data_IF_026836942821
#
_entry.id   IF_026836942821
#
_cell.length_a   1.000
_cell.length_b   1.000
_cell.length_c   1.000
_cell.angle_alpha   90.00
_cell.angle_beta   90.00
_cell.angle_gamma   90.00
#
_symmetry.space_group_name_H-M   'P 1'
#
loop_
_entity.id
_entity.type
_entity.pdbx_description
1 polymer ?
#
# COMPACT_ATOMS: atom_id res chain seq x y z
N UNK A 1 -17.63 5.36 -10.09
CA UNK A 1 -18.61 5.27 -9.31
C UNK A 1 -18.71 4.09 -8.55
N UNK A 2 -18.60 3.94 -7.54
CA UNK A 2 -18.86 2.53 -6.32
C UNK A 2 -20.16 2.79 -5.95
N UNK A 3 -20.88 1.48 -5.60
CA UNK A 3 -22.32 1.57 -5.31
C UNK A 3 -22.05 0.54 -3.89
N UNK A 4 -22.34 0.94 -2.72
CA UNK A 4 -22.28 0.19 -1.64
C UNK A 4 -23.80 0.11 -1.24
N UNK A 5 -24.38 -1.53 -0.42
CA UNK A 5 -25.83 -1.67 -0.08
C UNK A 5 -25.99 -1.95 1.25
N UNK A 6 -26.33 -0.82 1.64
CA UNK A 6 -26.35 -1.49 3.21
C UNK A 6 -27.76 -2.40 4.15
N UNK A 7 -27.84 -3.48 4.56
CA UNK A 7 -28.81 -4.15 4.66
C UNK A 7 -29.54 -3.88 5.72
N UNK A 8 -31.17 -4.19 5.19
CA UNK A 8 -32.60 -2.87 6.07
C UNK A 8 -31.97 -3.55 7.45
N UNK A 9 -31.52 -4.86 8.12
CA UNK A 9 -31.64 -4.56 9.60
C UNK A 9 -31.29 -3.41 10.21
N UNK A 10 -30.04 -2.87 9.53
CA UNK A 10 -29.56 -1.64 9.98
C UNK A 10 -30.99 -0.21 10.57
N UNK A 11 -32.24 -1.20 10.29
CA UNK A 11 -33.28 0.25 10.53
C UNK A 11 -33.93 -0.21 11.81
N UNK A 12 -33.82 -0.85 12.47
CA UNK A 12 -34.73 -1.56 13.30
C UNK A 12 -35.14 -0.36 14.80
N UNK A 13 -35.69 -0.24 15.85
CA UNK A 13 -35.65 0.93 16.83
C UNK A 13 -34.23 1.22 17.68
N UNK A 14 -33.88 0.43 17.80
CA UNK A 14 -32.60 0.19 18.40
C UNK A 14 -31.39 0.85 17.62
N UNK A 15 -31.22 0.84 16.39
CA UNK A 15 -30.68 1.42 15.58
C UNK A 15 -30.76 2.96 15.63
N UNK A 16 -31.97 3.55 15.35
CA UNK A 16 -32.38 5.00 15.42
C UNK A 16 -31.88 5.35 16.25
N UNK A 17 -31.88 5.00 17.73
CA UNK A 17 -31.02 5.48 18.32
C UNK A 17 -29.45 5.72 18.64
N UNK A 18 -29.19 4.77 17.90
CA UNK A 18 -27.37 4.47 17.47
C UNK A 18 -27.36 5.78 16.30
N UNK A 19 -28.22 5.82 15.46
CA UNK A 19 -27.96 6.24 14.22
C UNK A 19 -28.33 7.86 14.68
N UNK A 20 -29.35 8.16 15.82
CA UNK A 20 -29.49 9.60 15.83
C UNK A 20 -28.55 10.21 17.06
N UNK A 21 -27.60 9.09 18.00
CA UNK A 21 -26.72 9.67 18.30
C UNK A 21 -25.17 9.75 17.80
N UNK A 22 -24.98 9.08 16.99
CA UNK A 22 -23.94 9.35 15.76
C UNK A 22 -24.36 10.31 15.20
N UNK A 23 -25.54 10.62 14.45
CA UNK A 23 -26.18 11.90 13.62
C UNK A 23 -26.06 13.01 14.50
N UNK A 24 -25.88 13.08 15.82
CA UNK A 24 -26.06 14.04 16.73
C UNK A 24 -24.80 14.91 17.35
N UNK A 25 -23.69 13.65 17.04
CA UNK A 25 -22.51 14.18 17.50
C UNK A 25 -21.81 15.12 16.37
N UNK A 26 -20.91 15.99 16.67
CA UNK A 26 -20.69 17.31 15.78
C UNK A 26 -19.70 16.49 14.53
N UNK A 27 -19.19 15.43 15.27
CA UNK A 27 -17.83 14.42 14.54
C UNK A 27 -18.82 13.61 13.23
N UNK A 28 -19.94 12.90 13.41
CA UNK A 28 -20.64 12.40 12.45
C UNK A 28 -21.38 13.30 11.80
N UNK A 29 -21.81 14.59 11.52
CA UNK A 29 -21.88 15.78 10.87
C UNK A 29 -21.49 15.85 9.50
N UNK A 30 -19.97 15.23 9.81
CA UNK A 30 -19.08 16.13 8.68
C UNK A 30 -19.23 14.59 8.09
N UNK A 31 -19.13 13.31 8.39
CA UNK A 31 -19.45 11.98 7.53
C UNK A 31 -20.69 11.76 6.49
N UNK A 32 -22.02 12.82 7.16
CA UNK A 32 -23.12 12.69 6.52
C UNK A 32 -22.88 13.81 5.67
N UNK A 33 -22.44 14.79 5.49
CA UNK A 33 -22.00 16.05 4.56
C UNK A 33 -21.53 15.69 3.21
N UNK A 34 -20.49 14.13 3.28
CA UNK A 34 -20.15 13.51 1.99
C UNK A 34 -20.78 12.74 1.40
N UNK A 35 -21.89 12.99 1.58
CA UNK A 35 -23.29 11.74 1.01
C UNK A 35 -23.89 12.64 0.05
N UNK A 36 -23.36 12.64 -1.40
CA UNK A 36 -23.93 13.66 -2.17
C UNK A 36 -25.49 12.79 -2.79
N UNK A 37 -26.07 12.07 -2.96
CA UNK A 37 -27.32 11.60 -3.32
C UNK A 37 -27.27 9.99 -2.13
N UNK A 38 -28.53 10.17 -1.97
CA UNK A 38 -28.98 8.68 -0.64
C UNK A 38 -30.66 8.13 -1.73
N UNK A 39 -30.20 7.48 -2.40
CA UNK A 39 -31.23 6.21 -2.11
C UNK A 39 -31.83 5.65 -1.52
N UNK A 40 -33.04 5.79 -1.21
CA UNK A 40 -33.48 4.67 -0.55
C UNK A 40 -34.86 4.10 -0.74
N UNK A 41 -34.17 2.49 -1.53
CA UNK A 41 -35.08 1.94 -1.85
C UNK A 41 -35.60 0.55 -0.72
N UNK A 42 -36.77 0.23 -1.65
CA UNK A 42 -37.49 -0.88 0.17
C UNK A 42 -36.80 -2.02 0.55
N UNK A 43 -35.59 -1.75 0.43
CA UNK A 43 -34.43 -2.75 1.11
C UNK A 43 -32.93 -2.46 1.31
N UNK A 44 -32.84 -1.24 1.46
CA UNK A 44 -31.27 -0.72 1.84
C UNK A 44 -30.85 0.56 1.24
N UNK A 45 -29.79 1.00 1.87
CA UNK A 45 -29.20 2.23 1.60
C UNK A 45 -27.75 2.48 0.35
N UNK A 46 -27.92 3.08 -0.78
CA UNK A 46 -26.70 3.00 -1.60
C UNK A 46 -26.19 3.84 -1.66
N UNK A 47 -24.80 4.06 -1.11
CA UNK A 47 -23.94 4.98 -1.05
C UNK A 47 -22.84 5.38 -2.62
N UNK A 48 -22.75 6.36 -3.20
CA UNK A 48 -21.63 6.58 -4.01
C UNK A 48 -21.15 7.25 -3.90
N UNK A 49 -19.53 6.84 -3.68
CA UNK A 49 -18.85 8.18 -3.42
C UNK A 49 -17.71 7.87 -5.02
N UNK A 50 -17.44 8.96 -4.83
CA UNK A 50 -16.13 9.39 -5.82
C UNK A 50 -14.68 9.14 -5.59
N UNK A 51 -14.11 8.81 -6.87
CA UNK A 51 -12.63 8.62 -6.39
C UNK A 51 -11.52 9.70 -6.29
N UNK A 52 -12.38 10.65 -7.05
CA UNK A 52 -10.97 11.90 -6.55
C UNK A 52 -11.11 12.71 -4.98
N UNK A 53 -12.13 12.40 -4.44
CA UNK A 53 -12.58 12.46 -3.19
C UNK A 53 -11.84 11.50 -2.23
N UNK A 54 -11.51 10.24 -2.62
CA UNK A 54 -10.94 9.38 -2.11
C UNK A 54 -9.37 10.07 -2.00
N UNK A 55 -8.48 9.94 -3.30
CA UNK A 55 -7.48 10.89 -3.13
C UNK A 55 -7.36 12.30 -2.54
N UNK A 56 -8.32 13.15 -2.08
CA UNK A 56 -8.26 14.49 -1.82
C UNK A 56 -8.29 13.79 -0.20
N UNK A 57 -9.15 12.84 -0.05
CA UNK A 57 -9.06 12.50 1.70
C UNK A 57 -7.95 11.94 2.16
N UNK A 58 -7.53 11.22 1.46
CA UNK A 58 -5.85 10.62 1.61
C UNK A 58 -5.17 11.29 1.76
N UNK A 59 -4.85 12.55 1.08
CA UNK A 59 -4.00 13.84 0.67
C UNK A 59 -4.62 14.48 2.15
N UNK A 60 -5.62 14.86 2.65
CA UNK A 60 -6.25 15.45 3.58
C UNK A 60 -5.88 14.83 5.36
N UNK A 61 -6.17 13.37 5.11
CA UNK A 61 -5.56 12.87 6.03
C UNK A 61 -4.34 12.55 6.69
N UNK A 62 -3.15 12.40 4.81
CA UNK A 62 -1.61 12.29 5.24
C UNK A 62 -1.25 13.84 5.77
N UNK A 63 -1.72 14.90 5.72
CA UNK A 63 -1.74 16.24 5.73
C UNK A 63 -1.87 16.74 7.42
N UNK A 64 -2.93 15.85 7.54
CA UNK A 64 -3.71 16.05 9.26
C UNK A 64 -2.89 15.39 10.46
N UNK A 65 -2.45 14.12 9.93
CA UNK A 65 -1.77 12.70 10.42
C UNK A 65 -0.14 13.65 10.97
N UNK A 66 0.41 14.13 9.63
CA UNK A 66 1.59 14.05 9.20
C UNK A 66 2.09 12.77 9.50
N UNK A 67 3.78 13.20 9.45
CA UNK A 67 4.84 11.53 9.52
C UNK A 67 4.82 12.13 10.64
N UNK A 68 4.95 10.75 11.64
CA UNK A 68 5.48 10.94 13.06
C UNK A 68 6.73 11.37 13.03
N UNK A 69 6.79 12.33 13.74
CA UNK A 69 8.17 13.02 13.52
C UNK A 69 9.33 12.51 14.03
N UNK A 70 10.01 12.01 12.95
CA UNK A 70 11.75 11.37 13.57
C UNK A 70 12.05 11.11 12.03
N UNK A 71 11.90 10.78 11.06
CA UNK A 71 12.13 9.53 10.03
C UNK A 71 12.54 10.61 8.82
N UNK A 72 12.16 12.31 8.89
CA UNK A 72 12.76 13.05 7.65
C UNK A 72 13.61 13.06 7.29
N UNK A 73 14.79 13.03 8.32
CA UNK A 73 16.18 13.43 8.06
C UNK A 73 16.77 11.75 7.36
N UNK A 74 16.31 10.57 8.24
CA UNK A 74 17.02 9.23 7.46
C UNK A 74 16.28 9.12 5.95
N UNK A 75 15.11 9.45 6.08
CA UNK A 75 14.60 8.96 4.69
C UNK A 75 15.53 9.82 3.14
N UNK A 76 15.57 11.23 3.95
CA UNK A 76 16.30 11.76 2.68
C UNK A 76 17.30 10.89 2.18
N UNK A 77 18.53 10.62 3.14
CA UNK A 77 19.33 9.91 2.95
C UNK A 77 19.32 8.59 2.02
N UNK A 78 18.61 8.00 2.41
CA UNK A 78 17.86 6.95 1.73
C UNK A 78 17.97 7.44 0.27
N UNK A 79 16.56 8.39 -0.16
CA UNK A 79 16.58 8.91 -1.44
C UNK A 79 17.58 9.47 -2.25
N UNK A 80 18.85 10.09 -1.61
CA UNK A 80 19.79 10.63 -1.68
C UNK A 80 20.41 9.56 -2.81
N UNK A 81 20.79 8.16 -1.65
CA UNK A 81 21.39 6.88 -2.49
C UNK A 81 21.11 6.36 -3.01
N UNK A 82 19.18 6.27 -3.33
CA UNK A 82 18.70 5.68 -4.38
C UNK A 82 18.87 6.47 -5.66
N UNK A 83 18.87 7.76 -5.82
CA UNK A 83 18.70 8.19 -6.94
C UNK A 83 20.55 8.27 -7.47
N UNK A 84 21.32 8.37 -6.92
CA UNK A 84 22.70 8.13 -6.97
C UNK A 84 22.68 6.44 -8.04
N UNK A 85 22.03 5.44 -7.26
CA UNK A 85 22.18 4.04 -7.90
C UNK A 85 21.09 3.92 -8.85
N UNK A 86 20.28 4.50 -9.43
CA UNK A 86 19.55 4.73 -10.30
C UNK A 86 19.76 5.56 -11.47
N UNK A 87 20.81 6.25 -11.60
CA UNK A 87 22.03 6.79 -12.48
C UNK A 87 22.43 6.04 -13.27
N UNK A 88 22.75 4.96 -12.41
CA UNK A 88 23.92 3.82 -12.99
C UNK A 88 23.37 2.45 -13.42
N UNK A 89 22.00 2.03 -13.12
CA UNK A 89 21.45 1.22 -13.35
C UNK A 89 20.52 1.17 -14.38
N UNK A 90 20.70 -0.21 -14.98
CA UNK A 90 19.84 -0.32 -15.99
C UNK A 90 18.41 -0.22 -16.13
N UNK A 91 17.50 0.17 -17.00
CA UNK A 91 16.07 0.09 -17.10
C UNK A 91 15.53 -0.94 -16.54
N UNK A 92 13.88 -1.29 -16.32
CA UNK A 92 13.35 -2.30 -16.58
C UNK A 92 13.74 -3.45 -15.01
N UNK A 93 13.87 -4.33 -15.05
CA UNK A 93 14.18 -5.81 -13.83
C UNK A 93 15.36 -5.11 -13.06
N UNK A 94 16.69 -5.15 -13.89
CA UNK A 94 17.45 -4.83 -13.19
C UNK A 94 17.46 -3.34 -11.86
N UNK A 95 17.02 -2.31 -13.21
CA UNK A 95 16.60 -1.20 -11.79
C UNK A 95 16.15 -1.89 -10.36
N UNK A 96 15.02 -2.43 -10.94
CA UNK A 96 14.13 -2.70 -9.88
C UNK A 96 14.54 -3.18 -8.03
N UNK A 97 15.50 -4.52 -8.94
CA UNK A 97 16.16 -4.75 -8.15
C UNK A 97 17.69 -4.16 -7.41
N UNK A 98 18.36 -3.17 -7.95
CA UNK A 98 19.11 -3.01 -7.83
C UNK A 98 18.88 -1.74 -6.78
N UNK A 99 17.70 -1.14 -7.24
CA UNK A 99 17.38 -0.24 -5.94
C UNK A 99 17.15 -0.73 -4.75
N UNK A 100 16.13 -2.19 -4.86
CA UNK A 100 16.13 -2.50 -3.82
C UNK A 100 17.10 -3.23 -2.84
N UNK A 101 17.89 -3.37 -3.57
CA UNK A 101 19.44 -3.96 -2.69
C UNK A 101 19.72 -2.45 -2.62
N UNK A 102 20.47 -1.76 -3.26
CA UNK A 102 21.00 -0.77 -2.43
C UNK A 102 20.05 -0.15 -1.27
N UNK A 103 18.31 0.19 -1.19
CA UNK A 103 17.99 0.44 -0.56
C UNK A 103 18.47 -0.30 1.05
N UNK A 104 18.47 -2.11 1.14
CA UNK A 104 18.47 -2.70 2.11
C UNK A 104 20.21 -3.08 2.26
N UNK A 105 21.06 -2.86 1.48
CA UNK A 105 22.39 -2.19 1.67
C UNK A 105 22.69 -1.36 2.65
N UNK A 106 22.42 -0.34 2.78
CA UNK A 106 22.21 0.95 3.74
C UNK A 106 21.42 0.50 4.62
N UNK A 107 20.50 0.08 4.85
CA UNK A 107 19.79 -0.47 6.09
C UNK A 107 20.79 -1.30 6.56
N UNK A 108 21.25 -2.21 6.27
CA UNK A 108 21.98 -3.19 6.69
C UNK A 108 23.05 -2.75 7.43
N UNK A 109 24.05 -1.81 6.79
CA UNK A 109 25.01 -1.15 7.17
C UNK A 109 24.97 -0.21 8.17
N UNK A 110 24.04 0.44 8.34
CA UNK A 110 23.13 1.65 9.21
C UNK A 110 23.46 0.78 10.56
N UNK A 111 22.55 -0.38 10.52
CA UNK A 111 21.73 -0.79 11.42
C UNK A 111 23.14 -2.02 12.32
N UNK A 112 24.63 -2.62 11.69
CA UNK A 112 25.36 -2.63 12.14
C UNK A 112 26.32 -1.54 12.73
N UNK A 113 26.13 -0.31 11.82
CA UNK A 113 26.73 0.99 12.87
C UNK A 113 25.70 1.23 14.79
N UNK A 114 24.88 0.56 15.03
CA UNK A 114 24.12 0.67 16.12
C UNK A 114 22.57 1.59 15.97
N UNK A 115 22.45 2.07 14.55
CA UNK A 115 21.24 2.41 13.78
C UNK A 115 19.59 1.24 14.33
N UNK A 116 18.89 1.81 15.11
CA UNK A 116 17.89 1.11 14.38
C UNK A 116 17.12 0.31 13.87
N UNK A 117 17.23 -1.26 13.32
CA UNK A 117 16.99 -1.87 11.80
C UNK A 117 15.51 -1.12 11.80
N UNK A 118 14.48 -1.47 12.77
CA UNK A 118 12.86 -1.39 11.92
C UNK A 118 13.20 0.27 11.37
N UNK A 119 13.43 1.21 12.17
CA UNK A 119 13.37 2.46 11.71
C UNK A 119 14.47 2.67 10.34
N UNK A 120 15.28 2.39 10.04
CA UNK A 120 16.19 1.84 8.64
C UNK A 120 15.73 1.26 7.53
N UNK A 121 14.74 0.48 8.01
CA UNK A 121 14.24 -0.52 7.25
C UNK A 121 12.57 0.43 6.64
N UNK A 122 12.06 1.15 7.60
CA UNK A 122 11.07 2.34 7.44
C UNK A 122 11.61 3.34 6.21
N UNK A 123 12.58 3.54 6.70
CA UNK A 123 12.72 4.81 5.51
C UNK A 123 13.07 4.44 4.41
N UNK A 124 13.85 3.03 4.22
CA UNK A 124 14.01 2.67 2.84
C UNK A 124 12.74 2.27 1.99
N UNK A 125 11.72 2.01 3.39
CA UNK A 125 10.68 1.90 2.11
C UNK A 125 9.91 2.81 2.06
N UNK A 126 9.72 4.11 2.28
CA UNK A 126 9.44 5.18 2.07
C UNK A 126 10.24 5.95 1.36
N UNK A 127 11.48 5.62 1.26
CA UNK A 127 12.62 6.13 -0.22
C UNK A 127 12.01 5.43 -1.46
N UNK A 128 11.83 4.46 -1.61
CA UNK A 128 11.42 3.06 -2.46
C UNK A 128 10.00 3.56 -3.31
N UNK A 129 9.40 3.82 -2.28
CA UNK A 129 7.90 4.61 -2.51
C UNK A 129 8.12 5.77 -3.39
N UNK A 130 8.80 6.69 -2.91
CA UNK A 130 8.92 7.62 -3.51
C UNK A 130 10.13 8.06 -4.51
N UNK A 131 10.86 6.88 -5.17
CA UNK A 131 11.62 7.00 -6.11
C UNK A 131 10.96 6.08 -6.87
N UNK A 132 10.52 5.22 -6.89
CA UNK A 132 9.84 4.11 -7.71
C UNK A 132 8.24 4.28 -7.80
N UNK A 133 7.32 4.66 -7.06
CA UNK A 133 5.73 4.35 -7.41
C UNK A 133 5.42 5.61 -7.31
N UNK A 134 5.19 6.56 -6.20
CA UNK A 134 4.80 8.24 -6.33
C UNK A 134 5.12 8.84 -5.46
N UNK A 135 5.62 10.28 -6.08
CA UNK A 135 5.98 11.83 -5.43
C UNK A 135 5.16 11.71 -4.15
N UNK A 136 3.98 11.04 -4.29
CA UNK A 136 3.09 11.86 -3.04
C UNK A 136 3.54 10.78 -1.68
N UNK A 137 3.92 9.28 -1.79
CA UNK A 137 4.36 8.77 -0.63
C UNK A 137 5.34 9.73 0.47
N UNK A 138 6.19 11.24 -0.76
CA UNK A 138 6.86 12.15 0.51
C UNK A 138 5.83 12.27 1.64
N UNK A 139 4.92 12.45 1.57
CA UNK A 139 3.62 13.52 2.42
C UNK A 139 3.57 12.10 4.03
N UNK A 140 3.70 11.06 3.79
CA UNK A 140 3.47 10.12 4.58
C UNK A 140 5.46 10.08 5.12
N UNK A 141 6.08 10.54 4.81
CA UNK A 141 8.12 10.51 5.36
C UNK A 141 7.91 11.59 5.63
N UNK A 142 7.27 13.26 6.01
CA UNK A 142 7.61 14.35 6.54
C UNK A 142 8.08 15.44 5.38
N UNK A 143 7.54 15.29 3.96
CA UNK A 143 8.31 16.10 2.58
C UNK A 143 9.41 16.29 2.53
N UNK A 144 10.34 15.17 2.39
CA UNK A 144 11.57 14.92 2.11
C UNK A 144 12.14 15.54 0.88
N UNK A 145 11.57 15.85 0.02
CA UNK A 145 11.74 16.05 -1.53
C UNK A 145 11.83 17.93 -1.55
N UNK A 146 13.39 18.33 -1.50
CA UNK A 146 13.22 19.88 -2.39
C UNK A 146 12.70 19.79 -3.73
N UNK A 147 13.20 20.60 -4.55
CA UNK A 147 12.65 20.78 -5.90
C UNK A 147 13.78 20.16 -6.78
N UNK A 148 15.24 20.15 -6.29
CA UNK A 148 15.66 19.27 -6.75
C UNK A 148 15.70 17.60 -7.06
N UNK A 149 15.57 17.43 -5.86
CA UNK A 149 15.40 16.24 -5.80
C UNK A 149 14.17 15.69 -6.69
N UNK A 150 13.08 15.96 -6.21
CA UNK A 150 11.71 16.03 -6.61
C UNK A 150 12.34 15.92 -8.83
N UNK A 151 13.06 16.73 -9.30
CA UNK A 151 12.63 16.82 -10.38
C UNK A 151 14.04 15.67 -11.03
N UNK A 152 14.55 14.62 -9.86
CA UNK A 152 15.59 13.76 -10.19
C UNK A 152 14.67 12.57 -9.90
N UNK A 153 14.04 12.47 -8.69
CA UNK A 153 12.89 11.62 -9.27
C UNK A 153 12.38 11.28 -10.23
N UNK A 154 11.79 12.32 -10.29
CA UNK A 154 10.72 12.71 -11.65
C UNK A 154 11.23 12.19 -13.21
N UNK A 155 12.74 11.88 -12.87
CA UNK A 155 13.55 11.38 -14.65
C UNK A 155 13.29 9.84 -14.28
N UNK A 156 13.18 9.11 -13.14
CA UNK A 156 13.84 7.57 -13.11
C UNK A 156 12.44 6.97 -12.44
N UNK A 157 11.44 7.55 -12.05
CA UNK A 157 9.54 7.39 -12.60
C UNK A 157 9.13 6.26 -13.49
N UNK A 158 8.88 5.33 -13.21
CA UNK A 158 8.51 4.26 -14.22
C UNK A 158 9.64 3.84 -14.57
N UNK A 159 10.79 3.63 -15.01
CA UNK A 159 11.85 3.03 -15.57
C UNK A 159 12.48 1.79 -15.07
N UNK A 160 11.96 1.66 -13.44
CA UNK A 160 11.68 0.36 -12.74
C UNK A 160 10.64 -0.81 -13.37
N UNK A 161 11.35 -1.72 -13.59
CA UNK A 161 9.95 -3.15 -13.90
C UNK A 161 9.92 -4.14 -13.36
N UNK A 162 8.78 -4.95 -13.04
CA UNK A 162 8.74 -6.32 -13.06
C UNK A 162 7.91 -6.42 -14.18
N UNK A 163 9.18 -7.56 -14.47
CA UNK A 163 8.30 -8.73 -15.81
C UNK A 163 7.71 -7.80 -16.65
N UNK A 164 8.42 -6.68 -17.00
CA UNK A 164 8.21 -5.87 -17.88
C UNK A 164 7.78 -4.67 -17.74
N UNK A 165 6.46 -4.74 -16.37
CA UNK A 165 5.27 -3.66 -15.72
C UNK A 165 5.70 -2.83 -14.62
N UNK A 166 5.66 -1.78 -15.22
CA UNK A 166 6.26 -0.15 -14.07
C UNK A 166 5.26 -0.20 -13.00
N UNK A 167 4.41 -0.70 -13.40
CA UNK A 167 3.01 -0.36 -12.81
C UNK A 167 2.86 -1.49 -11.49
N UNK A 168 3.61 -2.30 -12.04
CA UNK A 168 3.80 -3.16 -10.65
C UNK A 168 4.23 -2.89 -9.88
N UNK A 169 5.97 -2.15 -10.06
CA UNK A 169 6.37 -1.58 -9.39
C UNK A 169 6.04 -0.51 -8.22
N UNK A 170 5.11 0.29 -8.85
CA UNK A 170 4.18 1.25 -8.39
C UNK A 170 3.43 0.86 -6.93
N UNK A 171 2.31 -0.04 -7.63
CA UNK A 171 1.69 -1.20 -6.91
C UNK A 171 2.52 -1.66 -5.28
N UNK A 172 3.90 -2.28 -5.74
CA UNK A 172 4.32 -2.74 -5.02
C UNK A 172 4.78 -1.93 -3.73
N UNK A 173 5.67 -0.75 -4.10
CA UNK A 173 6.38 0.25 -3.44
C UNK A 173 5.51 1.40 -2.71
N UNK A 174 4.17 1.33 -3.05
CA UNK A 174 3.32 2.63 -3.08
C UNK A 174 2.67 1.72 -1.51
N UNK A 175 2.13 0.69 -1.58
CA UNK A 175 1.55 -0.19 -0.56
C UNK A 175 2.48 -0.47 0.59
N UNK A 176 3.53 -0.83 0.12
CA UNK A 176 4.71 -0.82 1.57
C UNK A 176 4.50 0.36 2.37
N UNK A 177 5.25 1.40 1.48
CA UNK A 177 4.94 2.64 2.32
C UNK A 177 3.51 3.02 2.88
N UNK A 178 2.77 2.47 2.28
CA UNK A 178 1.21 3.00 2.89
C UNK A 178 0.99 2.20 3.80
N UNK A 179 1.45 0.69 3.87
CA UNK A 179 1.20 -0.25 5.24
C UNK A 179 1.90 0.30 6.61
N UNK A 180 3.53 0.87 5.85
CA UNK A 180 4.03 1.37 7.47
C UNK A 180 2.88 2.59 8.08
N UNK A 181 2.89 3.18 6.98
CA UNK A 181 2.44 4.59 7.54
C UNK A 181 0.53 4.12 8.35
N UNK A 182 0.35 3.59 7.60
CA UNK A 182 -1.18 2.97 8.62
C UNK A 182 -0.89 2.24 9.69
N UNK A 183 0.31 1.80 10.29
CA UNK A 183 0.43 1.05 11.47
C UNK A 183 1.22 1.80 12.45
N UNK A 184 1.74 3.19 11.76
CA UNK A 184 1.97 4.09 12.71
C UNK A 184 0.54 5.12 13.77
N UNK A 185 -0.52 5.17 12.36
CA UNK A 185 -1.46 5.93 12.49
C UNK A 185 -2.75 5.42 13.07
N UNK A 186 -3.11 4.75 14.17
CA UNK A 186 -3.97 3.27 13.33
C UNK A 186 -5.29 4.04 13.71
N UNK A 187 -6.28 3.35 13.52
CA UNK A 187 -7.83 3.28 13.52
C UNK A 187 -7.94 3.90 12.13
N UNK A 188 -8.02 5.17 11.65
CA UNK A 188 -8.70 5.71 10.68
C UNK A 188 -7.63 5.21 9.36
N UNK A 189 -5.98 5.30 9.08
CA UNK A 189 -5.82 4.96 8.22
C UNK A 189 -5.75 3.23 7.69
N UNK A 190 -5.97 2.57 8.60
CA UNK A 190 -6.49 1.31 7.93
C UNK A 190 -7.19 0.99 7.10
N UNK A 191 -8.25 1.59 7.10
CA UNK A 191 -9.58 1.54 6.38
C UNK A 191 -9.23 2.33 4.90
N UNK A 192 -8.00 3.21 5.24
CA UNK A 192 -7.23 4.14 3.26
C UNK A 192 -6.18 2.78 2.96
N UNK A 193 -5.78 2.20 3.89
CA UNK A 193 -4.79 0.86 3.06
C UNK A 193 -5.82 -0.25 1.93
N UNK A 194 -7.03 -0.36 2.99
CA UNK A 194 -8.02 -1.07 2.35
C UNK A 194 -8.45 -0.36 0.85
N UNK A 195 -8.83 0.65 1.55
CA UNK A 195 -9.50 1.45 -0.04
C UNK A 195 -8.57 1.50 -1.06
N UNK A 196 -7.32 1.64 -0.88
CA UNK A 196 -6.36 1.53 -2.15
C UNK A 196 -6.11 0.32 -2.51
N UNK A 197 -5.60 -0.80 -1.76
CA UNK A 197 -5.92 -2.22 -1.98
C UNK A 197 -7.45 -2.38 -3.07
N UNK A 198 -8.51 -2.45 -2.50
CA UNK A 198 -9.85 -2.69 -3.06
C UNK A 198 -9.88 -1.48 -4.42
N UNK A 199 -9.33 -0.33 -4.22
CA UNK A 199 -9.45 0.66 -5.85
C UNK A 199 -8.66 -0.10 -6.86
N UNK A 200 -8.83 -1.06 -7.25
CA UNK A 200 -8.36 -1.52 -8.37
C UNK A 200 -8.26 -0.17 -9.71
N UNK A 201 -7.46 -0.37 -10.33
CA UNK A 201 -7.08 1.38 -11.04
C UNK A 201 -7.85 1.70 -12.13
N UNK A 202 -7.77 3.12 -12.29
CA UNK A 202 -8.69 3.57 -13.30
C UNK A 202 -8.97 3.27 -15.21
N UNK A 203 -10.45 3.00 -14.82
CA UNK A 203 -10.92 3.17 -16.33
C UNK A 203 -10.95 1.49 -17.15
N UNK A 204 -9.63 1.18 -16.59
CA UNK A 204 -9.48 -0.01 -17.31
C UNK A 204 -10.38 -1.36 -16.91
N UNK A 205 -10.42 -1.53 -15.45
CA UNK A 205 -11.16 -2.07 -14.69
C UNK A 205 -10.16 -3.27 -13.47
N UNK A 206 -10.51 -4.03 -12.71
CA UNK A 206 -10.43 -4.46 -11.45
C UNK A 206 -8.99 -5.59 -12.05
N UNK A 207 -8.18 -6.01 -11.64
CA UNK A 207 -7.04 -6.49 -11.48
C UNK A 207 -6.77 -7.26 -10.55
N UNK A 208 -6.10 -8.55 -10.51
CA UNK A 208 -5.63 -9.72 -9.68
C UNK A 208 -4.26 -9.49 -9.62
N UNK A 209 -3.87 -9.15 -10.79
CA UNK A 209 -1.95 -8.87 -10.53
C UNK A 209 -1.52 -7.92 -9.79
N UNK A 210 -2.64 -6.44 -9.67
CA UNK A 210 -1.92 -5.35 -9.37
C UNK A 210 -2.49 -5.78 -7.58
N UNK A 211 -3.73 -6.51 -7.36
CA UNK A 211 -3.52 -6.65 -5.98
C UNK A 211 -2.65 -7.50 -5.74
N UNK A 212 -1.88 -8.71 -6.26
CA UNK A 212 -0.82 -9.67 -5.81
C UNK A 212 0.40 -7.99 -5.80
N UNK A 213 0.74 -7.53 -7.11
CA UNK A 213 1.66 -6.37 -6.44
C UNK A 213 1.72 -5.46 -5.25
N UNK A 214 0.44 -5.22 -4.99
CA UNK A 214 0.18 -4.71 -3.59
C UNK A 214 0.83 -5.38 -2.12
N UNK A 215 -0.01 -6.96 -2.37
CA UNK A 215 0.10 -7.64 -1.64
C UNK A 215 1.56 -8.21 -1.04
N UNK A 216 2.63 -8.02 -2.06
CA UNK A 216 3.74 -8.62 -1.61
C UNK A 216 4.60 -7.25 -1.40
N UNK A 217 4.01 -5.69 -1.58
CA UNK A 217 4.56 -4.95 -0.94
C UNK A 217 4.51 -4.02 0.58
N UNK A 218 3.03 -4.77 0.75
CA UNK A 218 2.19 -4.81 1.71
C UNK A 218 3.61 -5.73 3.07
N UNK A 219 3.58 -7.37 2.30
CA UNK A 219 4.14 -8.04 3.09
C UNK A 219 5.84 -7.89 3.32
N UNK A 220 6.66 -7.36 2.44
CA UNK A 220 7.59 -6.56 2.53
C UNK A 220 7.69 -5.55 3.82
N UNK A 221 6.87 -4.86 3.70
CA UNK A 221 6.51 -3.44 4.50
C UNK A 221 6.48 -4.57 6.53
N UNK A 222 5.55 -5.16 6.39
CA UNK A 222 5.29 -6.32 7.40
C UNK A 222 6.37 -7.05 8.13
N UNK A 223 7.24 -8.05 7.21
CA UNK A 223 8.20 -8.50 7.47
C UNK A 223 9.45 -7.83 7.81
N UNK A 224 9.82 -6.50 7.05
CA UNK A 224 10.79 -5.99 7.60
C UNK A 224 11.01 -4.65 8.70
N UNK A 225 9.67 -4.51 9.57
CA UNK A 225 9.41 -3.79 10.59
C UNK A 225 8.48 -4.05 11.74
N UNK A 226 8.09 -5.72 11.56
CA UNK A 226 7.48 -6.04 13.07
C UNK A 226 8.59 -6.00 13.96
N UNK A 227 9.89 -6.60 13.90
CA UNK A 227 10.77 -6.75 15.28
C UNK A 227 11.97 -6.03 14.72
N UNK A 228 12.88 -6.05 15.40
CA UNK A 228 14.61 -5.53 15.35
C UNK A 228 15.03 -6.95 14.73
N UNK A 229 14.68 -8.09 14.92
CA UNK A 229 15.23 -9.33 14.73
C UNK A 229 14.79 -9.61 12.72
N UNK A 230 13.79 -9.65 12.59
CA UNK A 230 12.74 -9.93 11.70
C UNK A 230 13.32 -8.74 10.68
N UNK A 231 13.82 -7.44 11.17
CA UNK A 231 14.51 -6.26 10.33
C UNK A 231 15.48 -6.56 10.03
N UNK A 232 16.67 -7.31 11.21
CA UNK A 232 18.00 -7.75 9.99
C UNK A 232 17.63 -8.69 9.37
N UNK A 233 17.43 -10.12 9.44
CA UNK A 233 16.86 -10.98 8.58
C UNK A 233 16.31 -10.31 6.89
N UNK A 234 15.90 -9.33 7.23
CA UNK A 234 14.88 -8.77 5.49
C UNK A 234 16.36 -7.98 4.93
N UNK A 235 17.24 -6.82 5.92
CA UNK A 235 18.44 -6.47 5.51
C UNK A 235 19.03 -7.57 5.04
N UNK A 236 19.59 -8.59 5.86
CA UNK A 236 20.70 -9.62 5.32
C UNK A 236 20.24 -10.20 3.81
N UNK A 237 19.02 -10.15 3.53
CA UNK A 237 18.62 -11.35 2.95
C UNK A 237 18.39 -10.49 1.38
N UNK A 238 17.97 -9.21 1.87
CA UNK A 238 17.88 -8.23 0.70
C UNK A 238 18.94 -7.42 0.11
N UNK A 239 20.60 -7.34 0.81
CA UNK A 239 21.62 -7.09 0.38
C UNK A 239 22.08 -7.85 -0.45
N UNK A 240 21.97 -9.49 0.05
CA UNK A 240 22.28 -10.54 -0.37
C UNK A 240 21.55 -10.88 -1.92
N UNK A 241 22.42 -12.44 -2.44
CA UNK A 241 21.52 -12.51 -3.46
C UNK A 241 20.12 -13.30 -3.32
N UNK A 242 19.32 -12.66 -4.54
CA UNK A 242 17.87 -13.47 -4.32
C UNK A 242 17.14 -13.35 -5.57
N UNK A 243 16.39 -14.06 -5.70
CA UNK A 243 15.53 -14.48 -7.20
C UNK A 243 14.28 -13.04 -7.08
N UNK A 244 13.89 -12.76 -8.19
CA UNK A 244 12.62 -11.73 -8.36
C UNK A 244 11.33 -12.60 -7.52
N UNK A 245 11.13 -14.10 -7.79
CA UNK A 245 10.02 -14.42 -7.01
C UNK A 245 9.86 -14.51 -5.47
N UNK A 246 11.31 -14.42 -5.01
CA UNK A 246 11.18 -14.35 -3.56
C UNK A 246 10.66 -13.14 -3.02
N UNK A 247 10.42 -12.08 -3.93
CA UNK A 247 10.15 -10.69 -3.78
C UNK A 247 8.90 -10.44 -4.54
N UNK A 248 8.75 -10.91 -5.45
CA UNK A 248 7.41 -10.48 -6.20
C UNK A 248 6.71 -11.73 -6.95
N UNK A 249 5.93 -12.64 -6.61
CA UNK A 249 5.52 -14.13 -6.96
C UNK A 249 4.58 -13.62 -8.37
N UNK A 250 4.63 -15.02 -9.08
CA UNK A 250 4.28 -14.70 -9.82
C UNK A 250 3.03 -14.12 -10.33
N UNK A 251 2.45 -13.57 -11.50
CA UNK A 251 1.44 -12.78 -11.46
C UNK A 251 0.65 -12.54 -12.65
N UNK A 252 1.36 -13.06 -13.89
CA UNK A 252 1.27 -12.69 -15.40
C UNK A 252 -0.16 -13.66 -15.84
N UNK A 253 -0.03 -15.06 -15.01
CA UNK A 253 -1.51 -15.55 -15.18
C UNK A 253 -2.83 -15.18 -14.25
N UNK A 254 -2.61 -13.79 -13.86
CA UNK A 254 -3.79 -14.04 -12.66
C UNK A 254 -4.83 -12.56 -13.79
N UNK A 255 -5.99 -12.98 -13.35
CA UNK A 255 -6.82 -12.18 -14.23
C UNK A 255 -7.22 -10.84 -13.85
N UNK A 256 -7.32 -9.88 -15.35
CA UNK A 256 -7.17 -8.57 -15.38
C UNK A 256 -8.14 -8.10 -15.93
N UNK A 257 -8.61 -6.54 -15.98
CA UNK A 257 -9.61 -5.70 -16.62
C UNK A 257 -11.02 -5.69 -16.48
N UNK A 258 -11.24 -6.41 -15.42
CA UNK A 258 -12.88 -6.96 -15.26
C UNK A 258 -13.62 -5.74 -14.84
N UNK A 259 -14.48 -5.11 -15.89
CA UNK A 259 -15.48 -4.22 -14.71
C UNK A 259 -16.36 -4.75 -13.45
N UNK A 260 -16.63 -3.56 -12.93
CA UNK A 260 -17.72 -4.43 -11.90
C UNK A 260 -18.63 -5.28 -12.04
N UNK A 261 -19.43 -5.20 -13.02
CA UNK A 261 -20.39 -5.67 -13.68
C UNK A 261 -19.76 -7.14 -13.80
N UNK A 262 -18.78 -7.45 -14.94
CA UNK A 262 -17.64 -9.00 -14.73
C UNK A 262 -17.55 -9.09 -13.31
N UNK A 263 -16.78 -8.47 -12.58
CA UNK A 263 -16.84 -9.33 -11.21
C UNK A 263 -17.90 -9.60 -10.40
N UNK A 264 -19.39 -9.06 -10.53
CA UNK A 264 -20.22 -9.72 -9.78
C UNK A 264 -21.03 -10.58 -10.66
N UNK A 265 -20.79 -10.91 -11.97
CA UNK A 265 -20.74 -11.96 -12.92
C UNK A 265 -19.53 -13.10 -13.11
N UNK A 266 -18.49 -13.06 -13.29
CA UNK A 266 -17.70 -14.15 -13.11
C UNK A 266 -17.28 -14.65 -11.23
N UNK A 267 -17.31 -13.66 -10.80
CA UNK A 267 -16.37 -13.99 -9.41
C UNK A 267 -17.57 -14.20 -8.42
N UNK A 268 -19.23 -13.74 -8.36
CA UNK A 268 -19.58 -13.39 -7.22
C UNK A 268 -19.69 -12.02 -6.63
N UNK A 269 -19.14 -10.78 -7.11
CA UNK A 269 -19.01 -10.01 -6.59
C UNK A 269 -17.58 -9.94 -5.59
N UNK A 270 -17.60 -8.62 -4.98
CA UNK A 270 -16.68 -8.14 -3.74
C UNK A 270 -17.10 -9.71 -2.80
N UNK A 271 -16.06 -10.47 -2.51
CA UNK A 271 -16.29 -11.45 -1.07
C UNK A 271 -17.19 -12.77 -1.45
N UNK A 272 -17.65 -12.34 -3.26
CA UNK A 272 -17.98 -14.04 -3.76
C UNK A 272 -17.00 -15.40 -3.28
N UNK A 273 -17.74 -16.66 -3.67
CA UNK A 273 -16.53 -17.81 -3.45
C UNK A 273 -15.86 -17.80 -4.47
N UNK A 274 -15.80 -17.49 -5.82
CA UNK A 274 -14.70 -17.32 -6.57
C UNK A 274 -13.50 -16.30 -6.28
N UNK A 275 -14.49 -15.09 -6.12
CA UNK A 275 -13.19 -13.77 -5.32
C UNK A 275 -12.44 -14.14 -4.42
N UNK A 276 -13.08 -14.89 -3.81
CA UNK A 276 -12.27 -15.51 -2.21
C UNK A 276 -11.26 -16.47 -2.56
N UNK A 277 -11.40 -17.38 -3.80
CA UNK A 277 -10.76 -18.66 -3.86
C UNK A 277 -9.09 -17.84 -4.71
N UNK A 278 -9.46 -16.79 -5.70
CA UNK A 278 -8.54 -16.02 -6.19
C UNK A 278 -7.71 -14.94 -4.90
N UNK A 279 -8.45 -14.44 -3.91
CA UNK A 279 -7.56 -14.09 -2.87
C UNK A 279 -7.04 -14.85 -2.83
N UNK A 280 -7.69 -16.41 -1.84
CA UNK A 280 -6.53 -17.34 -1.49
C UNK A 280 -5.68 -17.49 -2.35
N UNK A 281 -5.59 -18.00 -3.56
CA UNK A 281 -4.62 -17.78 -4.52
C UNK A 281 -3.49 -17.03 -4.30
N UNK A 282 -3.87 -15.65 -4.02
CA UNK A 282 -2.87 -14.88 -4.28
C UNK A 282 -2.38 -14.45 -2.91
N UNK A 283 -2.53 -14.97 -2.00
CA UNK A 283 -2.21 -14.95 -0.28
C UNK A 283 -0.94 -16.28 -0.34
N UNK A 284 -1.28 -17.36 -1.12
CA UNK A 284 -0.71 -18.23 -1.12
C UNK A 284 0.71 -18.06 -1.60
N UNK A 285 0.47 -17.45 -2.59
CA UNK A 285 1.52 -16.97 -3.43
C UNK A 285 2.38 -16.09 -2.80
N UNK A 286 1.79 -15.40 -2.15
CA UNK A 286 2.41 -13.91 -1.29
C UNK A 286 3.43 -14.61 -0.24
N UNK A 287 2.82 -15.59 0.19
CA UNK A 287 3.16 -16.23 1.69
C UNK A 287 4.40 -17.21 1.32
N UNK A 288 5.24 -17.31 0.09
CA UNK A 288 6.11 -17.70 -0.28
C UNK A 288 7.38 -16.71 -0.13
N UNK A 289 6.90 -15.52 -0.44
CA UNK A 289 7.83 -13.96 -0.41
C UNK A 289 8.79 -13.98 1.25
N UNK A 290 9.37 -13.70 1.52
CA UNK A 290 10.45 -13.78 2.61
C UNK A 290 10.26 -15.35 3.32
N UNK A 291 10.17 -16.10 3.07
CA UNK A 291 9.29 -17.29 3.56
C UNK A 291 10.54 -17.51 4.24
N UNK A 292 10.89 -18.14 5.72
CA UNK A 292 11.45 -18.48 6.66
C UNK A 292 12.76 -17.38 7.23
N UNK A 293 12.23 -15.58 6.72
CA UNK A 293 12.91 -14.79 6.79
C UNK A 293 11.73 -13.65 8.15
N UNK A 294 10.61 -14.47 8.10
CA UNK A 294 9.58 -14.19 9.25
C UNK A 294 9.69 -15.17 10.08
N UNK A 295 9.88 -15.65 11.34
CA UNK A 295 9.30 -16.02 12.28
C UNK A 295 8.81 -15.41 13.37
N UNK A 296 7.58 -15.57 13.80
CA UNK A 296 7.48 -16.20 15.35
C UNK A 296 6.71 -15.51 16.48
N UNK A 297 5.27 -15.07 15.58
CA UNK A 297 4.39 -14.43 16.64
C UNK A 297 2.97 -15.44 16.56
N UNK A 298 3.24 -16.03 17.59
CA UNK A 298 1.32 -16.89 18.57
C UNK A 298 1.25 -18.21 17.96
N UNK A 299 2.23 -18.99 18.03
CA UNK A 299 0.95 -20.72 18.66
C UNK A 299 1.70 -20.74 20.01
N UNK A 300 0.73 -20.36 20.62
CA UNK A 300 0.08 -21.29 22.06
C UNK A 300 -1.12 -21.16 22.04
#
# INVERSE_FOLDING_TARGET
MGRLRVPGWLLDPLSREIVWRVVADSESAEVIRAIRLLYVAEQGVTVVIDRESIRQRMRELILRLGAPDRAGGTVRIYVERLLAAADELPDGEPKFAGLLRTAFDLAQDRSQDGADPVQENRAAIYALGIVTGHVYVEWAAGRVLDAQLRKAVGRHMGRATVRGRADWVRHYAVSAALAIWSSENASDAAGLLKEELDAGPGGSGFSFSDLLANRAGTTLAMAATADPDSARRIQEFLAGPWHLDQVFPEAADLPEGFSDAQIEEYFGGIGGARYQQMIDEIEARVSTTYAGKITGSGRK
#
